data_IF_174058548789
#
_entry.id   IF_174058548789
#
_cell.length_a   1.000
_cell.length_b   1.000
_cell.length_c   1.000
_cell.angle_alpha   90.00
_cell.angle_beta   90.00
_cell.angle_gamma   90.00
#
_symmetry.space_group_name_H-M   'P 1'
#
loop_
_entity.id
_entity.type
_entity.pdbx_description
1 polymer ?
#
# COMPACT_ATOMS: atom_id res chain seq x y z
N UNK A 1 7.94 -9.34 10.07
CA UNK A 1 6.91 -8.67 9.92
C UNK A 1 6.30 -7.54 10.62
N UNK A 2 6.66 -7.59 11.72
CA UNK A 2 6.32 -6.19 12.56
C UNK A 2 7.12 -5.34 12.45
N UNK A 3 8.51 -5.26 11.36
CA UNK A 3 9.19 -3.89 11.25
C UNK A 3 8.18 -3.92 10.00
N UNK A 4 7.94 -4.53 8.96
CA UNK A 4 7.90 -4.39 7.75
C UNK A 4 6.42 -3.44 8.11
N UNK A 5 5.82 -4.14 8.83
CA UNK A 5 4.00 -3.23 9.58
C UNK A 5 4.71 -1.84 9.99
N UNK A 6 5.32 -1.18 10.52
CA UNK A 6 5.62 -0.18 10.85
C UNK A 6 6.19 0.41 10.02
N UNK A 7 6.99 0.48 8.91
CA UNK A 7 7.75 0.47 8.13
C UNK A 7 6.58 1.37 6.92
N UNK A 8 5.34 0.27 6.69
CA UNK A 8 4.41 0.22 5.68
C UNK A 8 3.72 1.65 6.68
N UNK A 9 3.61 1.46 8.07
CA UNK A 9 2.66 2.97 8.28
C UNK A 9 3.31 4.01 8.25
N UNK A 10 4.57 3.95 8.89
CA UNK A 10 5.17 5.21 8.39
C UNK A 10 5.48 5.77 6.46
N UNK A 11 5.21 5.02 5.73
CA UNK A 11 5.12 5.27 4.69
C UNK A 11 3.55 5.87 4.33
N UNK A 12 2.22 4.82 5.03
CA UNK A 12 1.26 5.62 4.66
C UNK A 12 0.93 7.25 5.72
N UNK A 13 1.89 7.75 6.59
CA UNK A 13 1.81 8.71 6.97
C UNK A 13 2.58 9.75 6.37
N UNK A 14 3.53 9.41 5.64
CA UNK A 14 4.56 10.43 4.76
C UNK A 14 3.45 10.63 3.42
N UNK A 15 2.90 10.09 2.80
CA UNK A 15 2.03 9.90 2.11
C UNK A 15 0.84 10.89 1.90
N UNK A 16 0.23 10.63 3.11
CA UNK A 16 -0.67 11.47 3.99
C UNK A 16 -0.46 12.69 4.08
N UNK A 17 0.81 12.90 4.46
CA UNK A 17 1.00 14.71 4.96
C UNK A 17 1.09 14.84 3.48
N UNK A 18 2.04 14.62 2.24
CA UNK A 18 2.25 14.60 0.80
C UNK A 18 1.09 15.14 0.07
N UNK A 19 -0.28 13.97 0.27
CA UNK A 19 -1.29 14.45 -0.06
C UNK A 19 -1.83 15.68 -0.06
N UNK A 20 -2.19 16.18 1.72
CA UNK A 20 -2.54 17.14 2.16
C UNK A 20 -1.92 18.16 1.39
N UNK A 21 -0.82 18.33 1.31
CA UNK A 21 0.82 19.54 1.00
C UNK A 21 -0.30 19.98 -0.39
N UNK A 22 -0.22 18.47 -1.12
CA UNK A 22 -0.97 19.00 -3.00
C UNK A 22 -2.32 19.74 -3.27
N UNK A 23 -3.29 19.23 -2.00
CA UNK A 23 -4.74 19.48 -2.00
C UNK A 23 -4.66 20.88 -1.27
N UNK A 24 -3.62 21.49 -0.27
CA UNK A 24 -3.30 22.54 -0.14
C UNK A 24 -3.01 23.60 -1.47
N UNK A 25 -2.16 23.33 -2.04
CA UNK A 25 -1.37 23.86 -3.35
C UNK A 25 -2.69 24.10 -3.99
N UNK A 26 -3.61 23.22 -4.78
CA UNK A 26 -4.40 23.36 -5.17
C UNK A 26 -5.58 24.58 -4.77
N UNK A 27 -5.80 24.21 -4.22
CA UNK A 27 -6.84 25.41 -3.05
C UNK A 27 -6.42 27.04 -3.05
N UNK A 28 -4.76 27.18 -2.94
CA UNK A 28 -4.46 28.18 -3.47
C UNK A 28 -4.01 28.60 -4.90
N UNK A 29 -4.44 27.64 -5.95
CA UNK A 29 -4.04 28.16 -7.35
C UNK A 29 -5.31 28.46 -8.23
N UNK A 30 -6.46 27.60 -7.61
CA UNK A 30 -7.93 28.01 -7.90
C UNK A 30 -8.39 28.87 -7.68
N UNK A 31 -8.00 29.93 -6.92
CA UNK A 31 -8.79 31.63 -6.63
C UNK A 31 -8.26 32.81 -7.91
N UNK A 32 -7.39 32.06 -8.60
CA UNK A 32 -7.42 33.36 -9.67
C UNK A 32 -7.09 32.61 -10.94
N UNK A 33 -7.74 31.50 -11.56
CA UNK A 33 -7.75 31.33 -13.42
C UNK A 33 -8.34 30.32 -13.79
N UNK A 34 -8.88 31.04 -14.87
CA UNK A 34 -10.09 30.20 -16.12
C UNK A 34 -8.89 29.24 -17.02
N UNK A 35 -7.76 29.88 -17.13
CA UNK A 35 -6.28 29.40 -18.03
C UNK A 35 -5.51 28.97 -16.62
N UNK A 36 -5.52 28.12 -15.56
CA UNK A 36 -4.19 27.55 -15.07
C UNK A 36 -3.45 26.38 -15.58
N UNK A 37 -2.93 26.34 -16.19
CA UNK A 37 -1.63 25.29 -16.72
C UNK A 37 -1.68 24.17 -15.90
N UNK A 38 -1.12 25.10 -14.65
CA UNK A 38 -0.44 24.04 -13.21
C UNK A 38 -1.67 23.67 -12.96
N UNK A 39 -3.18 23.48 -12.67
CA UNK A 39 -3.74 23.00 -12.34
C UNK A 39 -4.18 21.19 -13.08
N UNK A 40 -3.58 21.55 -14.29
CA UNK A 40 -3.66 20.26 -14.99
C UNK A 40 -2.56 18.97 -14.18
N UNK A 41 -1.33 19.80 -13.73
CA UNK A 41 0.08 19.31 -13.08
C UNK A 41 -0.59 18.85 -11.93
N UNK A 42 -1.22 19.59 -10.77
CA UNK A 42 -1.17 19.73 -9.79
C UNK A 42 -2.53 18.25 -8.91
N UNK A 43 -3.71 18.01 -10.67
CA UNK A 43 -4.50 16.90 -10.46
C UNK A 43 -3.59 15.64 -10.96
N UNK A 44 -3.11 15.40 -11.46
CA UNK A 44 -2.00 14.58 -12.12
C UNK A 44 -1.06 14.18 -10.71
N UNK A 45 -0.70 14.99 -9.70
CA UNK A 45 0.61 14.59 -8.64
C UNK A 45 -0.71 14.08 -7.70
N UNK A 46 -1.59 14.89 -7.44
CA UNK A 46 -2.80 14.14 -6.56
C UNK A 46 -3.01 12.77 -7.09
N UNK A 47 -3.21 12.67 -7.78
CA UNK A 47 -3.78 10.99 -8.57
C UNK A 47 -2.58 10.14 -8.18
N UNK A 48 -1.35 10.90 -8.40
CA UNK A 48 -0.05 9.78 -8.45
C UNK A 48 0.23 9.32 -6.61
N UNK A 49 -0.30 10.30 -5.60
CA UNK A 49 0.23 10.21 -4.27
C UNK A 49 -1.20 9.42 -4.06
N UNK A 50 -2.58 9.24 -4.29
CA UNK A 50 -3.24 8.55 -3.97
C UNK A 50 -3.13 7.07 -4.63
N UNK A 51 -2.43 6.68 -5.70
CA UNK A 51 -2.44 5.37 -6.40
C UNK A 51 -1.11 4.78 -5.55
N UNK A 52 -0.76 5.56 -5.05
CA UNK A 52 1.11 5.19 -3.52
C UNK A 52 -0.11 4.71 -2.36
N UNK A 53 -0.31 5.25 -1.79
CA UNK A 53 -1.54 5.49 -0.87
C UNK A 53 -2.55 3.91 -0.62
N UNK A 54 -3.00 3.83 -1.70
CA UNK A 54 -3.81 2.80 -2.30
C UNK A 54 -3.26 1.36 -2.23
N UNK A 55 -1.62 1.21 -2.81
CA UNK A 55 -0.59 0.50 -2.94
C UNK A 55 0.09 0.27 -1.34
N UNK A 56 0.39 1.13 -0.77
CA UNK A 56 1.14 1.01 0.99
C UNK A 56 -0.35 0.40 1.73
N UNK A 57 -1.51 0.74 1.66
CA UNK A 57 -2.80 0.23 2.35
C UNK A 57 -2.80 -0.77 1.91
N UNK A 58 -2.90 -1.59 1.05
CA UNK A 58 -3.10 -2.80 0.34
C UNK A 58 -1.63 -4.05 0.71
N UNK A 59 -0.41 -2.97 1.04
CA UNK A 59 0.55 -3.84 1.50
C UNK A 59 0.28 -3.92 3.08
N UNK A 60 -0.10 -3.18 3.90
CA UNK A 60 -0.52 -3.19 5.39
C UNK A 60 -1.17 -4.22 5.65
N UNK A 61 -2.79 -4.16 4.83
CA UNK A 61 -3.69 -4.89 5.04
C UNK A 61 -2.60 -6.89 4.83
N UNK A 62 -2.08 -7.02 3.83
CA UNK A 62 -1.47 -8.55 3.78
C UNK A 62 -0.58 -8.67 4.53
N UNK A 63 0.22 -7.43 5.67
CA UNK A 63 1.05 -7.72 6.75
C UNK A 63 0.57 -8.20 7.99
N UNK A 64 -0.60 -7.17 8.10
CA UNK A 64 -1.51 -7.59 9.58
C UNK A 64 -2.32 -8.99 9.10
N UNK A 65 -3.19 -9.31 7.56
CA UNK A 65 -3.12 -10.58 7.78
C UNK A 65 -2.06 -11.82 8.12
N UNK A 66 -1.19 -11.68 7.44
CA UNK A 66 0.49 -12.58 7.62
C UNK A 66 0.89 -12.09 9.27
N UNK A 67 0.48 -11.28 9.96
CA UNK A 67 0.93 -11.10 11.23
C UNK A 67 -0.24 -12.20 12.12
N UNK A 68 -1.84 -12.20 12.03
CA UNK A 68 -2.79 -12.75 12.51
C UNK A 68 -2.36 -14.53 12.20
N UNK A 69 -2.27 -14.55 11.23
CA UNK A 69 -2.12 -15.87 10.52
C UNK A 69 -0.85 -16.92 11.53
N UNK A 70 0.18 -15.84 11.63
CA UNK A 70 1.30 -16.26 12.30
C UNK A 70 0.97 -16.40 14.19
N UNK A 71 -0.21 -15.36 14.50
CA UNK A 71 -0.46 -15.59 15.72
C UNK A 71 -1.66 -16.87 16.02
N UNK A 72 -2.73 -17.40 14.94
CA UNK A 72 -3.33 -18.79 14.75
C UNK A 72 -2.61 -19.81 14.57
N UNK A 73 -1.74 -19.57 14.29
CA UNK A 73 -0.49 -20.82 13.50
C UNK A 73 -0.81 -21.01 11.82
N UNK A 74 -1.70 -20.81 11.33
CA UNK A 74 -2.11 -20.53 10.08
C UNK A 74 -0.87 -20.32 8.60
N UNK A 75 0.64 -19.68 9.58
CA UNK A 75 1.07 -19.17 8.38
C UNK A 75 1.96 -19.95 7.97
N UNK A 76 1.84 -19.55 6.48
CA UNK A 76 2.15 -20.56 5.45
C UNK A 76 1.50 -21.75 4.99
N UNK A 77 0.32 -21.21 4.92
CA UNK A 77 -0.54 -21.97 3.99
C UNK A 77 -1.14 -20.94 3.32
N UNK A 78 -2.03 -21.50 1.77
CA UNK A 78 -2.00 -20.53 0.83
C UNK A 78 -3.68 -20.78 1.54
N UNK A 79 -4.01 -19.40 1.39
CA UNK A 79 -5.52 -18.82 1.63
C UNK A 79 -6.17 -20.03 0.14
N UNK A 80 -5.97 -19.89 -0.47
CA UNK A 80 -7.39 -20.53 -1.79
C UNK A 80 -7.43 -22.23 -1.64
N UNK A 81 -6.00 -22.95 -1.59
CA UNK A 81 -5.90 -24.08 -1.81
C UNK A 81 -5.71 -25.35 -0.48
N UNK A 82 -5.22 -24.35 0.65
CA UNK A 82 -4.80 -24.63 1.54
C UNK A 82 -3.48 -25.16 1.96
N UNK A 83 -2.88 -25.93 0.73
CA UNK A 83 -1.64 -25.81 0.66
C UNK A 83 -0.46 -25.05 1.16
N UNK A 84 0.93 -26.09 1.73
CA UNK A 84 1.67 -25.12 2.13
C UNK A 84 2.51 -24.33 0.67
N UNK A 85 2.89 -23.35 1.41
CA UNK A 85 3.26 -21.90 0.74
C UNK A 85 5.10 -22.31 0.90
N UNK A 86 5.48 -22.29 -0.13
CA UNK A 86 7.06 -22.63 -0.13
C UNK A 86 8.09 -21.65 0.77
N UNK A 87 9.13 -22.29 1.28
CA UNK A 87 9.80 -21.55 2.33
C UNK A 87 10.04 -20.61 1.72
N UNK A 88 11.15 -20.32 0.85
CA UNK A 88 11.52 -19.68 -0.37
C UNK A 88 10.56 -18.09 -0.89
N UNK A 89 10.03 -18.86 -0.91
CA UNK A 89 8.41 -17.59 -1.39
C UNK A 89 8.32 -16.47 -0.33
N UNK A 90 8.09 -17.20 1.05
CA UNK A 90 7.91 -16.63 2.28
C UNK A 90 8.91 -16.12 2.95
N UNK A 91 10.30 -16.44 2.08
CA UNK A 91 11.31 -15.54 2.74
C UNK A 91 11.63 -14.60 1.89
N UNK A 92 11.18 -14.61 0.99
CA UNK A 92 11.47 -13.64 -0.05
C UNK A 92 10.42 -12.25 0.07
N UNK A 93 9.01 -13.25 0.00
CA UNK A 93 7.92 -12.03 0.43
C UNK A 93 6.66 -13.00 1.90
N UNK A 94 7.40 -12.66 3.18
CA UNK A 94 6.80 -12.89 4.17
C UNK A 94 5.41 -12.96 4.55
N UNK A 95 4.17 -11.93 3.75
CA UNK A 95 3.08 -11.31 3.81
C UNK A 95 2.34 -12.44 2.76
N UNK A 96 3.12 -13.18 1.77
CA UNK A 96 2.10 -14.22 0.77
C UNK A 96 1.23 -14.74 1.59
N UNK A 97 -0.16 -14.67 0.60
CA UNK A 97 -1.44 -15.03 0.93
C UNK A 97 -1.66 -16.52 0.40
N UNK A 98 -0.85 -16.68 -1.18
CA UNK A 98 -0.88 -17.89 -2.12
C UNK A 98 0.52 -18.48 -2.29
N UNK A 99 -0.35 -19.82 -2.53
CA UNK A 99 1.63 -20.45 -3.01
C UNK A 99 1.66 -20.05 -4.74
N UNK A 100 2.42 -20.53 -5.41
CA UNK A 100 2.74 -20.01 -6.50
C UNK A 100 2.32 -20.23 -7.67
N UNK A 101 1.22 -21.92 -7.61
CA UNK A 101 0.16 -22.42 -8.12
C UNK A 101 -1.19 -21.65 -8.27
N UNK A 102 -1.80 -20.58 -7.05
CA UNK A 102 -2.93 -19.85 -7.20
C UNK A 102 -2.41 -18.73 -7.35
N UNK A 103 -1.07 -18.34 -7.61
CA UNK A 103 -0.94 -16.76 -7.61
C UNK A 103 -1.06 -16.35 -9.38
N UNK A 104 -1.13 -17.08 -9.61
CA UNK A 104 -0.92 -17.22 -11.47
C UNK A 104 -1.90 -16.33 -12.40
#
# INVERSE_FOLDING_TARGET
>A
MVRARAETLAQIDALTREFDEVVAASRSSNADDEHDPEGATIAFERQQVVALLDQARRRLADVDDALARAETGDYGRCADCGQPIAPERLAARPQARTCIACAR
#
